data_IF_340564595631
#
_entry.id   IF_340564595631
#
_cell.length_a   1.000
_cell.length_b   1.000
_cell.length_c   1.000
_cell.angle_alpha   90.00
_cell.angle_beta   90.00
_cell.angle_gamma   90.00
#
_symmetry.space_group_name_H-M   'P 1'
#
loop_
_entity.id
_entity.type
_entity.pdbx_description
1 polymer ?
#
# COMPACT_ATOMS: atom_id res chain seq x y z
N UNK A 1 -4.54 -47.43 69.95
CA UNK A 1 -4.14 -47.97 68.05
C UNK A 1 -4.01 -47.13 67.13
N UNK A 2 -2.82 -47.41 66.93
CA UNK A 2 -2.50 -46.27 65.27
C UNK A 2 -3.95 -46.07 64.38
N UNK A 3 -4.02 -45.10 63.59
CA UNK A 3 -3.09 -44.61 62.39
C UNK A 3 -3.12 -43.19 62.36
N UNK A 4 -1.96 -42.81 61.18
CA UNK A 4 -1.27 -41.50 60.83
C UNK A 4 -1.51 -41.94 59.24
N UNK A 5 -2.17 -40.49 58.66
CA UNK A 5 -1.78 -40.55 57.23
C UNK A 5 -2.23 -38.85 57.10
N UNK A 6 -1.07 -38.41 56.99
CA UNK A 6 -0.18 -36.97 56.02
C UNK A 6 -0.88 -37.26 54.76
N UNK A 7 -1.71 -35.92 53.93
CA UNK A 7 -1.73 -35.73 52.42
C UNK A 7 -1.57 -34.53 52.57
N UNK A 8 -0.49 -34.25 51.67
CA UNK A 8 -0.05 -33.11 51.31
C UNK A 8 -0.30 -32.57 49.51
N UNK A 9 -0.88 -31.67 49.48
CA UNK A 9 -0.96 -31.22 48.25
C UNK A 9 -1.12 -29.81 47.44
N UNK A 10 -0.01 -29.86 46.78
CA UNK A 10 0.33 -28.47 46.69
C UNK A 10 -0.30 -27.74 45.54
N UNK A 11 -0.16 -26.12 45.49
CA UNK A 11 -0.71 -25.07 45.04
C UNK A 11 -1.37 -25.21 43.76
N UNK A 12 -2.66 -25.38 42.84
CA UNK A 12 -2.72 -25.19 41.99
C UNK A 12 -3.44 -23.31 41.91
N UNK A 13 -2.37 -22.81 41.70
CA UNK A 13 -2.15 -21.21 41.01
C UNK A 13 -3.05 -21.26 39.70
N UNK A 14 -4.49 -21.13 40.17
CA UNK A 14 -5.34 -20.46 39.36
C UNK A 14 -5.03 -19.21 38.50
N UNK A 15 -4.28 -18.94 37.37
CA UNK A 15 -3.83 -17.83 36.75
C UNK A 15 -5.79 -17.33 36.33
N UNK A 16 -6.09 -16.17 37.15
CA UNK A 16 -7.63 -15.54 36.68
C UNK A 16 -7.40 -15.36 35.05
N UNK A 17 -8.60 -16.22 34.51
CA UNK A 17 -8.41 -15.67 33.02
C UNK A 17 -8.62 -14.13 32.96
N UNK A 18 -7.97 -13.45 32.56
CA UNK A 18 -8.39 -11.75 32.50
C UNK A 18 -9.18 -11.32 32.03
N UNK A 19 -10.65 -11.45 32.14
CA UNK A 19 -12.01 -10.93 31.95
C UNK A 19 -11.90 -9.47 30.88
N UNK A 20 -11.62 -10.12 29.40
CA UNK A 20 -11.92 -8.58 28.69
C UNK A 20 -12.97 -7.35 29.02
N UNK A 21 -12.29 -6.12 29.82
CA UNK A 21 -13.24 -5.22 30.29
C UNK A 21 -14.20 -5.38 29.40
N UNK A 22 -15.21 -5.27 30.39
CA UNK A 22 -17.13 -5.57 29.72
C UNK A 22 -17.35 -4.25 28.92
N UNK A 23 -17.43 -4.53 27.88
CA UNK A 23 -17.79 -3.49 27.27
C UNK A 23 -19.07 -2.44 27.85
N UNK A 24 -19.13 -0.75 27.80
CA UNK A 24 -20.54 -0.53 28.54
C UNK A 24 -21.63 -0.76 27.30
N UNK A 25 -22.46 -1.98 28.67
CA UNK A 25 -23.41 -2.26 28.17
C UNK A 25 -24.53 -1.41 27.74
N UNK A 26 -25.16 -1.56 26.28
CA UNK A 26 -26.11 -0.48 25.28
C UNK A 26 -25.11 0.49 24.24
N UNK A 27 -24.20 1.11 24.82
CA UNK A 27 -23.76 1.86 23.93
C UNK A 27 -23.19 1.27 22.31
N UNK A 28 -23.34 1.71 21.27
CA UNK A 28 -23.37 1.95 19.92
C UNK A 28 -21.87 0.63 19.86
N UNK A 29 -20.90 0.38 19.15
CA UNK A 29 -19.50 0.15 18.77
C UNK A 29 -19.30 1.66 18.39
N UNK A 30 -17.88 1.87 18.49
CA UNK A 30 -17.59 3.20 18.49
C UNK A 30 -17.30 3.05 16.90
N UNK A 31 -17.87 4.08 15.88
CA UNK A 31 -17.63 4.11 14.48
C UNK A 31 -15.95 3.45 14.31
N UNK A 32 -15.85 2.63 13.46
CA UNK A 32 -14.89 1.67 12.85
C UNK A 32 -13.71 3.18 12.45
N UNK A 33 -12.91 3.38 12.85
CA UNK A 33 -11.79 4.23 11.95
C UNK A 33 -11.79 3.98 10.83
N UNK A 34 -11.70 4.95 9.96
CA UNK A 34 -11.26 4.26 8.40
C UNK A 34 -10.07 3.83 8.14
N UNK A 35 -9.41 2.47 7.32
CA UNK A 35 -8.46 2.11 7.33
C UNK A 35 -7.37 3.27 6.82
N UNK A 36 -6.48 4.19 7.15
CA UNK A 36 -5.27 4.80 6.93
C UNK A 36 -4.56 3.96 5.46
N UNK A 37 -4.92 4.39 4.22
CA UNK A 37 -4.43 4.29 3.22
C UNK A 37 -3.11 5.34 2.79
N UNK A 38 -2.27 4.85 1.99
CA UNK A 38 -1.24 5.65 1.20
C UNK A 38 -1.86 6.37 0.12
N UNK A 39 -1.88 7.64 0.08
CA UNK A 39 -2.19 7.59 -1.83
C UNK A 39 -0.75 8.79 -1.66
N UNK A 40 -0.86 9.04 -3.00
CA UNK A 40 0.20 9.94 -3.98
C UNK A 40 -0.68 10.57 -5.19
N UNK A 41 -0.45 11.84 -5.16
CA UNK A 41 -1.15 12.70 -6.43
C UNK A 41 -0.47 13.34 -7.54
N UNK A 42 -0.62 12.38 -8.68
CA UNK A 42 -0.21 12.96 -10.41
C UNK A 42 -0.55 14.51 -10.39
N UNK A 43 -0.44 16.07 -10.05
CA UNK A 43 -0.99 16.75 -10.80
C UNK A 43 -1.05 17.08 -11.96
N UNK A 44 0.08 16.55 -12.28
CA UNK A 44 0.78 17.06 -13.76
C UNK A 44 -0.31 15.88 -14.70
N UNK A 45 -0.81 14.80 -14.65
CA UNK A 45 -1.26 13.87 -14.83
C UNK A 45 -2.67 13.56 -14.69
N UNK A 46 -3.24 14.38 -13.50
CA UNK A 46 -4.31 13.90 -13.54
C UNK A 46 -5.20 12.48 -12.73
N UNK A 47 -4.58 12.20 -12.07
CA UNK A 47 -4.09 10.59 -11.41
C UNK A 47 -3.91 10.83 -9.71
N UNK A 48 -4.17 9.96 -9.24
CA UNK A 48 -4.72 9.79 -7.82
C UNK A 48 -3.71 7.87 -7.88
N UNK A 49 -2.37 7.91 -6.95
CA UNK A 49 -1.72 6.41 -7.03
C UNK A 49 -2.32 6.12 -5.35
N UNK A 50 -3.58 5.34 -5.35
CA UNK A 50 -3.85 4.64 -3.91
C UNK A 50 -3.20 3.19 -3.67
N UNK A 51 -2.58 3.05 -2.74
CA UNK A 51 -2.05 1.84 -2.29
C UNK A 51 -2.47 1.32 -1.27
N UNK A 52 -2.45 -0.19 -0.75
CA UNK A 52 -2.42 -1.26 0.01
C UNK A 52 -2.61 -0.43 1.48
N UNK A 53 -3.33 -0.37 1.97
CA UNK A 53 -3.16 0.17 3.96
C UNK A 53 -1.65 -0.19 4.53
N UNK A 54 -1.26 -1.42 4.33
CA UNK A 54 -0.10 -1.66 4.69
C UNK A 54 1.31 -0.94 4.21
N UNK A 55 0.98 0.36 3.30
CA UNK A 55 1.85 1.17 2.81
C UNK A 55 1.93 2.46 4.00
N UNK A 56 0.88 2.53 4.16
CA UNK A 56 0.28 3.63 5.27
C UNK A 56 1.82 4.41 6.24
N UNK A 57 2.04 5.42 6.62
CA UNK A 57 3.17 5.42 7.33
C UNK A 57 4.28 5.04 7.61
N UNK A 58 5.03 4.11 6.15
CA UNK A 58 6.08 2.95 6.10
C UNK A 58 6.66 3.61 4.43
N UNK A 59 5.55 4.11 3.69
CA UNK A 59 5.99 4.18 2.04
C UNK A 59 6.06 5.77 2.29
N UNK A 60 7.47 6.35 1.25
CA UNK A 60 7.30 8.09 0.85
C UNK A 60 7.23 7.90 -0.62
N UNK A 61 6.70 9.00 -1.03
CA UNK A 61 6.77 9.34 -2.46
C UNK A 61 8.23 10.11 -2.44
N UNK A 62 9.04 9.91 -3.53
CA UNK A 62 9.80 11.19 -4.11
C UNK A 62 9.40 11.06 -5.64
N UNK A 63 9.30 12.62 -5.89
CA UNK A 63 9.22 12.80 -7.04
C UNK A 63 10.33 12.70 -8.02
N UNK A 64 10.78 12.30 -9.45
CA UNK A 64 11.67 12.09 -9.74
C UNK A 64 12.67 13.60 -10.63
N UNK A 65 13.87 13.57 -10.71
CA UNK A 65 14.37 14.97 -11.33
C UNK A 65 14.43 14.55 -12.10
N UNK A 66 14.33 16.00 -12.92
CA UNK A 66 14.92 16.15 -14.30
C UNK A 66 15.19 15.33 -15.54
N UNK A 67 16.41 15.23 -14.69
CA UNK A 67 17.61 14.08 -15.35
C UNK A 67 16.95 12.87 -15.78
N UNK A 68 16.18 12.27 -14.42
CA UNK A 68 15.36 11.01 -14.59
C UNK A 68 14.47 10.89 -15.61
N UNK A 69 13.51 12.01 -15.66
CA UNK A 69 12.72 11.88 -16.28
C UNK A 69 12.93 12.05 -17.86
N UNK A 70 13.75 13.30 -18.13
CA UNK A 70 14.80 12.78 -19.67
C UNK A 70 15.12 11.82 -20.23
N UNK A 71 15.65 10.98 -19.34
CA UNK A 71 16.68 9.72 -19.72
C UNK A 71 15.00 8.63 -19.89
N UNK A 72 13.68 8.66 -19.11
CA UNK A 72 12.93 8.04 -19.49
C UNK A 72 12.13 8.20 -20.69
N UNK A 73 11.93 9.38 -20.90
CA UNK A 73 11.10 9.94 -22.05
C UNK A 73 9.52 10.72 -20.70
N UNK A 74 9.93 10.52 -19.84
CA UNK A 74 8.63 10.72 -19.11
C UNK A 74 8.30 12.10 -18.66
N UNK A 75 6.99 12.34 -18.93
CA UNK A 75 6.37 13.97 -18.77
C UNK A 75 6.78 14.17 -17.14
N UNK A 76 5.94 13.06 -16.29
CA UNK A 76 6.06 12.94 -14.64
C UNK A 76 6.20 11.77 -14.05
N UNK A 77 6.92 11.77 -13.00
CA UNK A 77 7.34 10.33 -12.24
C UNK A 77 7.43 10.14 -10.88
N UNK A 78 7.64 9.20 -10.04
CA UNK A 78 7.48 9.20 -8.85
C UNK A 78 8.74 8.05 -8.43
N UNK A 79 9.15 7.82 -7.43
CA UNK A 79 9.89 6.66 -6.51
C UNK A 79 9.23 6.88 -5.17
N UNK A 80 8.79 5.34 -5.16
CA UNK A 80 8.36 4.96 -3.76
C UNK A 80 9.03 4.28 -2.96
N UNK A 81 9.42 4.53 -1.48
CA UNK A 81 10.54 4.49 -1.07
C UNK A 81 10.11 3.97 0.13
N UNK A 82 10.50 2.88 0.96
CA UNK A 82 10.63 2.32 2.28
C UNK A 82 11.75 2.37 2.97
N UNK A 83 12.60 3.36 3.39
CA UNK A 83 13.62 3.44 4.06
C UNK A 83 14.79 3.73 2.65
N UNK A 84 15.43 2.80 2.61
CA UNK A 84 16.55 3.31 1.31
C UNK A 84 16.04 2.29 0.40
N UNK A 85 14.71 1.71 0.83
CA UNK A 85 14.80 0.72 -0.67
C UNK A 85 13.38 1.31 -1.45
N UNK A 86 14.18 1.10 -2.91
CA UNK A 86 12.56 1.28 -4.33
C UNK A 86 11.52 0.36 -4.06
N UNK A 87 10.55 0.51 -3.89
CA UNK A 87 9.27 -0.35 -3.93
C UNK A 87 9.06 -0.27 -5.35
N UNK A 88 8.85 0.63 -6.14
CA UNK A 88 7.74 0.99 -7.13
C UNK A 88 8.28 2.48 -7.72
N UNK A 89 8.56 2.35 -9.02
CA UNK A 89 8.75 4.35 -9.38
C UNK A 89 7.66 3.83 -10.57
N UNK A 90 6.45 5.03 -10.45
CA UNK A 90 5.84 5.68 -11.22
C UNK A 90 6.26 6.11 -12.53
N UNK A 91 5.69 6.19 -14.00
CA UNK A 91 6.10 7.34 -14.94
C UNK A 91 5.00 7.61 -15.59
N UNK A 92 4.82 8.72 -15.75
CA UNK A 92 3.67 9.15 -16.59
C UNK A 92 4.28 10.00 -18.42
N UNK A 93 3.55 9.47 -19.08
CA UNK A 93 3.90 10.24 -20.31
C UNK A 93 2.83 10.46 -21.61
N UNK A 94 3.08 11.28 -22.20
CA UNK A 94 1.83 11.08 -23.25
C UNK A 94 1.96 9.82 -23.73
N UNK A 95 0.61 9.39 -25.17
CA UNK A 95 0.88 8.21 -25.68
C UNK A 95 1.66 8.25 -26.83
N UNK A 96 2.09 9.24 -27.30
CA UNK A 96 3.25 9.63 -28.16
C UNK A 96 4.26 8.87 -27.67
N UNK A 97 4.91 8.87 -27.00
CA UNK A 97 6.18 8.77 -26.01
C UNK A 97 5.73 7.26 -25.11
N UNK A 98 4.66 6.93 -24.74
CA UNK A 98 4.12 5.67 -24.08
C UNK A 98 5.47 4.67 -24.54
N UNK A 99 5.54 4.23 -26.16
CA UNK A 99 6.55 3.30 -26.61
C UNK A 99 7.97 3.51 -26.61
N UNK A 100 8.56 5.20 -25.91
CA UNK A 100 9.75 5.24 -25.43
C UNK A 100 9.96 4.60 -23.88
N UNK A 101 8.78 4.74 -23.32
CA UNK A 101 8.38 4.45 -22.02
C UNK A 101 9.10 2.90 -21.76
N UNK A 102 7.71 2.11 -22.54
CA UNK A 102 8.25 0.21 -22.48
C UNK A 102 9.51 0.31 -23.46
N UNK A 103 10.09 0.79 -24.12
CA UNK A 103 11.48 0.58 -24.31
C UNK A 103 12.11 0.43 -23.57
N UNK A 104 12.28 1.64 -22.05
CA UNK A 104 13.10 1.45 -21.07
C UNK A 104 13.03 0.65 -20.11
N UNK A 105 12.17 -0.53 -20.35
CA UNK A 105 11.73 -1.84 -19.03
C UNK A 105 10.20 -1.45 -18.09
N UNK A 106 10.04 -0.51 -18.60
CA UNK A 106 8.62 0.41 -17.92
C UNK A 106 7.24 -0.56 -18.45
N UNK A 107 6.24 -1.44 -17.54
CA UNK A 107 5.40 -1.78 -18.14
C UNK A 107 4.05 -0.59 -17.85
N UNK A 108 3.82 -0.67 -18.48
CA UNK A 108 2.20 0.21 -18.71
C UNK A 108 0.85 -0.52 -17.71
N UNK A 109 0.67 0.61 -16.93
CA UNK A 109 -0.40 0.14 -16.11
C UNK A 109 -1.92 0.40 -16.35
N UNK A 110 -1.97 1.89 -16.92
CA UNK A 110 -2.89 2.37 -16.94
C UNK A 110 -3.21 3.38 -18.26
N UNK A 111 -4.25 3.89 -18.49
CA UNK A 111 -4.26 5.18 -19.98
C UNK A 111 -5.57 5.71 -19.65
N UNK A 112 -4.96 7.40 -20.25
CA UNK A 112 -6.30 7.28 -20.00
C UNK A 112 -6.08 9.09 -20.75
N UNK A 113 -7.42 9.66 -21.45
CA UNK A 113 -7.45 10.94 -22.05
C UNK A 113 -5.77 11.90 -22.44
N UNK A 114 -5.07 10.89 -23.45
CA UNK A 114 -3.66 10.63 -24.21
C UNK A 114 -2.60 10.61 -22.73
N UNK A 115 -2.96 10.12 -21.93
CA UNK A 115 -2.08 10.30 -20.66
C UNK A 115 -1.74 8.14 -20.85
N UNK A 116 -0.20 8.34 -20.58
CA UNK A 116 -0.06 7.01 -19.92
C UNK A 116 0.86 6.57 -19.01
N UNK A 117 0.28 5.83 -17.69
CA UNK A 117 1.32 5.20 -16.34
C UNK A 117 1.63 4.25 -16.81
N UNK A 118 2.98 4.30 -16.64
CA UNK A 118 4.02 2.84 -16.46
C UNK A 118 4.74 2.47 -15.17
N UNK A 119 4.57 1.87 -14.66
CA UNK A 119 5.86 1.67 -13.70
C UNK A 119 6.68 0.60 -14.36
N UNK A 120 8.46 0.79 -12.97
CA UNK A 120 9.06 -0.01 -12.97
C UNK A 120 8.69 -0.53 -11.78
N UNK A 121 8.80 -2.08 -11.75
CA UNK A 121 8.96 -2.90 -9.81
C UNK A 121 10.29 -2.27 -9.78
N UNK A 122 10.48 -1.85 -8.47
CA UNK A 122 12.16 -2.34 -8.24
C UNK A 122 12.52 -3.11 -6.83
N UNK A 123 11.53 -3.73 -6.31
CA UNK A 123 11.32 -4.48 -5.87
C UNK A 123 9.98 -5.75 -5.24
N UNK A 124 10.00 -7.16 -5.84
CA UNK A 124 8.67 -7.74 -6.03
C UNK A 124 8.79 -8.73 -4.80
N UNK A 125 9.34 -8.37 -3.50
CA UNK A 125 9.26 -9.61 -2.07
C UNK A 125 9.20 -8.41 -1.08
N UNK A 126 8.61 -9.54 -0.48
CA UNK A 126 8.74 -9.09 0.93
C UNK A 126 6.95 -8.23 1.24
N UNK A 127 6.79 -7.84 2.63
CA UNK A 127 5.62 -7.28 2.88
C UNK A 127 4.69 -6.40 2.40
N UNK A 128 6.23 -5.13 1.61
CA UNK A 128 5.86 -4.11 0.85
C UNK A 128 5.30 -4.29 -0.44
N UNK A 129 5.64 -5.44 -1.02
CA UNK A 129 5.46 -6.08 -2.31
C UNK A 129 3.86 -5.62 -2.56
N UNK A 130 3.68 -5.17 -3.99
CA UNK A 130 2.51 -5.16 -4.44
C UNK A 130 1.97 -6.40 -5.13
N UNK A 131 0.66 -6.82 -5.21
CA UNK A 131 0.53 -7.61 -6.46
C UNK A 131 -0.03 -6.76 -7.23
N UNK A 132 -0.01 -7.75 -9.10
CA UNK A 132 -0.55 -7.28 -10.17
C UNK A 132 -2.12 -6.76 -9.75
N UNK A 133 -3.36 -7.63 -8.86
CA UNK A 133 -4.17 -7.04 -8.47
C UNK A 133 -4.61 -5.69 -8.27
N UNK A 134 -3.62 -5.36 -6.88
CA UNK A 134 -3.63 -4.26 -5.82
C UNK A 134 -2.67 -3.33 -6.89
N UNK A 135 -1.83 -3.57 -8.30
CA UNK A 135 -1.09 -2.34 -8.63
C UNK A 135 -1.97 -2.14 -10.26
N UNK A 136 -3.05 -3.13 -10.29
CA UNK A 136 -3.99 -2.68 -11.43
C UNK A 136 -5.02 -1.89 -11.03
N UNK A 137 -5.51 -1.75 -9.87
CA UNK A 137 -6.26 -0.94 -8.96
C UNK A 137 -5.92 0.20 -8.72
N UNK A 138 -4.63 0.26 -8.39
CA UNK A 138 -3.62 1.60 -8.23
C UNK A 138 -3.92 2.66 -8.67
N UNK A 139 -4.38 2.92 -9.85
CA UNK A 139 -4.49 4.46 -10.67
C UNK A 139 -5.70 4.81 -10.66
N UNK A 140 -6.05 6.09 -10.27
CA UNK A 140 -7.58 6.57 -10.20
C UNK A 140 -7.31 7.82 -11.11
N UNK A 141 -7.90 7.69 -11.83
CA UNK A 141 -8.22 8.93 -13.09
C UNK A 141 -8.96 10.30 -12.69
N UNK A 142 -8.92 11.67 -12.31
CA UNK A 142 -9.89 12.12 -12.20
C UNK A 142 -11.05 12.28 -13.32
N UNK A 143 -12.39 12.71 -12.94
CA UNK A 143 -13.40 12.17 -13.40
C UNK A 143 -13.60 10.97 -13.38
N UNK A 144 -12.81 9.58 -12.99
CA UNK A 144 -13.20 8.15 -13.77
C UNK A 144 -13.94 8.04 -12.38
N UNK A 145 -14.40 6.77 -12.68
CA UNK A 145 -14.84 5.35 -11.45
C UNK A 145 -13.82 5.47 -10.20
N UNK A 146 -13.92 5.46 -9.59
CA UNK A 146 -12.69 4.93 -8.45
C UNK A 146 -12.70 3.19 -8.83
N UNK A 147 -11.49 2.72 -9.29
CA UNK A 147 -10.95 1.86 -10.02
C UNK A 147 -11.22 1.42 -11.66
N UNK A 148 -11.74 2.40 -11.84
CA UNK A 148 -11.58 2.64 -13.72
C UNK A 148 -10.57 2.29 -13.95
N UNK A 149 -9.91 1.01 -14.21
CA UNK A 149 -8.58 0.64 -15.17
C UNK A 149 -8.90 0.66 -16.26
N UNK A 150 -8.96 2.15 -17.43
CA UNK A 150 -9.26 2.09 -18.99
C UNK A 150 -7.75 1.35 -18.98
N UNK A 151 -8.09 0.06 -19.81
CA UNK A 151 -7.18 -1.05 -19.89
C UNK A 151 -6.86 -0.61 -21.14
#
# INVERSE_FOLDING_TARGET
>A
MKTLVLALLFGLSLTASATPPPGTHREPAPAPDPMQHFSWRDDAAGYTFVAPPRWAGKVRAIPLASADLSASGALSGVRFVAGNRTLLVLLTSDETRAKALTATGATELSRHDGHVVAFKAASQTGSLALTAAELAAAVQWDGGAAGSVAR
#
